data_IF_137542502813
#
_entry.id   IF_137542502813
#
_cell.length_a   1.000
_cell.length_b   1.000
_cell.length_c   1.000
_cell.angle_alpha   90.00
_cell.angle_beta   90.00
_cell.angle_gamma   90.00
#
_symmetry.space_group_name_H-M   'P 1'
#
loop_
_entity.id
_entity.type
_entity.pdbx_description
1 polymer ?
#
# COMPACT_ATOMS: atom_id res chain seq x y z
N UNK A 1 26.77 -2.13 -11.97
CA UNK A 1 26.46 -2.56 -10.43
C UNK A 1 27.12 -1.87 -9.11
N UNK A 2 26.64 -0.55 -9.67
CA UNK A 2 26.72 0.23 -8.59
C UNK A 2 25.22 0.99 -8.15
N UNK A 3 24.77 1.02 -9.46
CA UNK A 3 23.34 0.99 -9.08
C UNK A 3 22.61 0.15 -8.41
N UNK A 4 22.30 -0.96 -8.88
CA UNK A 4 21.32 -2.60 -7.73
C UNK A 4 21.99 -2.46 -6.37
N UNK A 5 23.84 -2.49 -6.97
CA UNK A 5 23.84 -2.16 -4.92
C UNK A 5 23.30 -1.44 -4.28
N UNK A 6 23.09 -0.16 -4.54
CA UNK A 6 22.51 0.91 -4.14
C UNK A 6 20.81 0.13 -4.03
N UNK A 7 20.07 0.63 -4.93
CA UNK A 7 18.70 -0.26 -4.85
C UNK A 7 18.49 -1.06 -3.87
N UNK A 8 19.44 -2.15 -3.51
CA UNK A 8 19.24 -3.03 -2.46
C UNK A 8 19.41 -2.90 -1.42
N UNK A 9 20.19 -1.97 -1.39
CA UNK A 9 20.78 -1.70 0.12
C UNK A 9 19.47 -0.82 0.69
N UNK A 10 18.84 0.11 -0.55
CA UNK A 10 17.64 1.32 -0.20
C UNK A 10 16.39 0.27 0.37
N UNK A 11 16.29 -0.87 0.02
CA UNK A 11 15.52 -1.97 -0.03
C UNK A 11 15.38 -2.78 1.25
N UNK A 12 16.59 -2.66 1.85
CA UNK A 12 16.46 -3.84 2.85
C UNK A 12 15.39 -3.36 4.11
N UNK A 13 15.15 -2.38 4.37
CA UNK A 13 14.02 -2.23 5.69
C UNK A 13 12.69 -2.56 4.97
N UNK A 14 12.47 -2.62 3.61
CA UNK A 14 11.16 -2.99 3.10
C UNK A 14 11.06 -4.35 3.09
N UNK A 15 12.56 -5.36 2.51
CA UNK A 15 12.81 -6.13 2.56
C UNK A 15 11.97 -7.20 3.74
N UNK A 16 12.70 -6.55 4.92
CA UNK A 16 11.95 -7.24 6.61
C UNK A 16 10.37 -7.18 6.44
N UNK A 17 9.79 -5.92 6.58
CA UNK A 17 8.44 -5.87 6.33
C UNK A 17 7.39 -6.57 5.17
N UNK A 18 8.16 -6.88 3.96
CA UNK A 18 7.29 -7.74 2.95
C UNK A 18 7.90 -9.18 3.21
N UNK A 19 8.82 -9.66 3.55
CA UNK A 19 8.82 -11.08 4.25
C UNK A 19 7.53 -11.26 5.23
N UNK A 20 7.68 -10.71 5.89
CA UNK A 20 7.34 -10.94 7.38
C UNK A 20 5.38 -10.75 6.94
N UNK A 21 5.07 -9.93 6.02
CA UNK A 21 3.62 -9.42 5.69
C UNK A 21 3.36 -10.32 4.78
N UNK A 22 4.19 -11.14 3.70
CA UNK A 22 3.64 -12.23 2.58
C UNK A 22 3.80 -13.04 3.50
N UNK A 23 4.58 -13.46 4.43
CA UNK A 23 4.15 -14.82 5.02
C UNK A 23 2.93 -14.80 5.65
N UNK A 24 2.49 -13.99 6.40
CA UNK A 24 1.06 -13.49 6.81
C UNK A 24 0.14 -14.02 5.94
N UNK A 25 0.48 -13.27 4.50
CA UNK A 25 -0.74 -13.44 3.83
C UNK A 25 -0.66 -14.47 3.02
N UNK A 26 0.18 -15.46 3.01
CA UNK A 26 0.26 -16.29 2.33
C UNK A 26 -0.34 -17.71 3.16
N UNK A 27 -0.12 -17.91 4.86
CA UNK A 27 -0.63 -18.43 5.78
C UNK A 27 -2.27 -18.33 5.66
N UNK A 28 -2.67 -17.01 5.69
CA UNK A 28 -4.28 -16.50 5.92
C UNK A 28 -4.53 -17.38 4.25
N UNK A 29 -3.92 -17.10 3.23
CA UNK A 29 -4.67 -17.50 1.88
C UNK A 29 -4.55 -19.18 2.09
N UNK A 30 -3.44 -19.57 2.35
CA UNK A 30 -3.32 -21.21 2.54
C UNK A 30 -4.89 -21.74 3.76
N UNK A 31 -4.78 -21.08 4.58
CA UNK A 31 -5.95 -21.57 5.86
C UNK A 31 -7.65 -21.41 5.35
N UNK A 32 -8.16 -20.48 4.30
CA UNK A 32 -9.03 -20.84 3.19
C UNK A 32 -9.37 -21.42 1.69
N UNK A 33 -8.13 -22.23 1.79
CA UNK A 33 -8.25 -23.75 0.86
C UNK A 33 -7.30 -22.85 -0.20
N UNK A 34 -6.61 -22.23 -0.59
CA UNK A 34 -6.21 -21.44 -2.14
C UNK A 34 -4.89 -22.02 -1.45
N UNK A 35 -4.03 -22.12 -2.58
CA UNK A 35 -2.83 -22.92 -2.79
C UNK A 35 -1.69 -22.04 -3.10
N UNK A 36 -0.74 -22.51 -3.63
CA UNK A 36 0.68 -21.66 -3.88
C UNK A 36 0.10 -21.38 -5.30
N UNK A 37 -0.16 -21.63 -6.29
CA UNK A 37 -0.76 -21.08 -7.43
C UNK A 37 -1.70 -19.98 -7.21
N UNK A 38 -2.62 -19.49 -6.67
CA UNK A 38 -3.51 -18.57 -5.96
C UNK A 38 -2.07 -17.24 -5.34
N UNK A 39 -1.86 -17.83 -4.40
CA UNK A 39 -0.43 -16.80 -4.15
C UNK A 39 0.44 -16.38 -4.92
N UNK A 40 0.97 -16.82 -5.50
CA UNK A 40 2.13 -16.65 -6.91
C UNK A 40 1.30 -15.51 -7.80
N UNK A 41 0.24 -15.94 -8.10
CA UNK A 41 -1.15 -15.05 -9.05
C UNK A 41 -1.23 -13.80 -8.68
N UNK A 42 -1.84 -14.01 -7.20
CA UNK A 42 -1.99 -12.59 -7.23
C UNK A 42 -0.99 -11.43 -6.59
N UNK A 43 0.10 -12.10 -6.03
CA UNK A 43 1.14 -11.65 -6.01
C UNK A 43 1.98 -10.82 -6.78
N UNK A 44 2.03 -11.77 -8.06
CA UNK A 44 2.62 -11.42 -8.83
C UNK A 44 1.80 -9.91 -10.20
N UNK A 45 -0.01 -10.50 -10.46
CA UNK A 45 -0.69 -10.05 -11.08
C UNK A 45 -1.16 -8.67 -10.55
N UNK A 46 -1.91 -8.98 -9.05
CA UNK A 46 -2.51 -7.52 -8.32
C UNK A 46 -1.36 -7.02 -7.28
N UNK A 47 -0.25 -7.37 -6.77
CA UNK A 47 0.78 -6.53 -6.25
C UNK A 47 0.27 -4.97 -5.14
N UNK A 48 -0.78 -5.80 -4.74
CA UNK A 48 -1.53 -4.31 -3.93
C UNK A 48 -1.48 -5.11 -2.23
N UNK A 49 -0.82 -5.32 -1.19
CA UNK A 49 -0.24 -5.94 -0.89
C UNK A 49 -2.35 -5.94 0.51
N UNK A 50 -2.45 -4.31 0.86
CA UNK A 50 -3.65 -4.27 1.70
C UNK A 50 -5.25 -5.09 0.62
N UNK A 51 -5.36 -4.97 -0.32
CA UNK A 51 -6.15 -5.24 -1.39
C UNK A 51 -6.10 -6.48 -1.89
N UNK A 52 -5.12 -7.48 -1.28
CA UNK A 52 -4.89 -9.30 -1.41
C UNK A 52 -5.35 -9.59 -0.17
N UNK A 53 -5.52 -9.01 1.13
CA UNK A 53 -5.40 -9.29 2.33
C UNK A 53 -7.26 -8.89 1.90
N UNK A 54 -7.29 -7.91 1.63
CA UNK A 54 -9.35 -8.14 1.75
C UNK A 54 -9.85 -9.21 0.82
N UNK A 55 -9.12 -8.99 -0.59
CA UNK A 55 -9.29 -10.29 -1.70
C UNK A 55 -9.23 -11.48 -1.12
N UNK A 56 -8.55 -12.22 -0.18
CA UNK A 56 -9.34 -13.41 0.22
C UNK A 56 -10.38 -13.41 1.14
N UNK A 57 -10.67 -12.08 1.72
CA UNK A 57 -12.55 -12.14 1.89
C UNK A 57 -13.26 -12.01 1.97
N UNK A 58 -13.25 -11.49 0.40
CA UNK A 58 -14.22 -11.15 -1.00
C UNK A 58 -14.18 -12.52 -1.61
N UNK A 59 -13.45 -13.31 -1.96
CA UNK A 59 -13.32 -14.64 -2.65
C UNK A 59 -13.77 -16.00 -1.31
N UNK A 60 -13.70 -15.73 -0.16
CA UNK A 60 -14.37 -16.68 0.70
C UNK A 60 -15.72 -16.05 0.77
N UNK A 61 -16.00 -14.96 0.99
CA UNK A 61 -17.56 -14.54 1.44
C UNK A 61 -18.14 -14.72 -0.20
N UNK A 62 -17.63 -15.23 -1.34
CA UNK A 62 -18.61 -15.24 -2.25
C UNK A 62 -19.06 -13.59 -2.74
N UNK A 63 -18.19 -12.51 -2.44
CA UNK A 63 -18.51 -11.52 -3.41
C UNK A 63 -18.58 -11.17 -4.77
N UNK A 64 -19.62 -10.76 -4.50
CA UNK A 64 -20.07 -10.46 -6.53
C UNK A 64 -18.43 -9.58 -6.96
N UNK A 65 -18.58 -9.43 -8.43
CA UNK A 65 -17.74 -9.08 -9.31
C UNK A 65 -17.89 -7.12 -8.78
N UNK A 66 -19.44 -6.98 -8.76
CA UNK A 66 -19.18 -5.22 -8.39
C UNK A 66 -18.85 -4.98 -6.92
N UNK A 67 -19.17 -5.71 -6.69
CA UNK A 67 -18.76 -5.40 -4.79
C UNK A 67 -17.22 -5.65 -4.52
N UNK A 68 -16.58 -6.22 -5.15
CA UNK A 68 -14.89 -6.11 -5.44
C UNK A 68 -14.63 -5.31 -6.61
N UNK A 69 -15.18 -5.36 -7.52
CA UNK A 69 -14.55 -3.80 -7.80
C UNK A 69 -14.99 -2.65 -7.46
N UNK A 70 -15.95 -2.16 -6.74
CA UNK A 70 -15.77 -1.35 -5.83
C UNK A 70 -14.81 -0.99 -4.49
N UNK A 71 -14.36 -1.99 -3.88
CA UNK A 71 -13.92 -2.97 -2.94
C UNK A 71 -12.50 -2.51 -3.67
N UNK A 72 -11.65 -2.46 -4.13
CA UNK A 72 -10.26 -2.95 -5.14
C UNK A 72 -10.19 -1.09 -5.68
N UNK A 73 -11.13 -0.34 -5.98
CA UNK A 73 -11.17 1.04 -6.08
C UNK A 73 -10.66 1.45 -5.26
N UNK A 74 -11.71 1.39 -4.04
CA UNK A 74 -11.52 2.28 -2.79
C UNK A 74 -10.62 1.87 -2.01
N UNK A 75 -9.68 1.04 -2.13
CA UNK A 75 -8.85 0.60 -1.55
C UNK A 75 -7.24 1.34 -2.00
N UNK A 76 -7.77 0.73 -3.13
CA UNK A 76 -6.10 1.27 -3.93
C UNK A 76 -6.43 2.73 -4.45
N UNK A 77 -7.40 3.21 -4.23
CA UNK A 77 -7.71 5.26 -4.57
C UNK A 77 -6.32 5.29 -4.44
N UNK A 78 -5.32 5.58 -3.06
CA UNK A 78 -4.44 6.04 -2.96
C UNK A 78 -2.99 5.90 -4.04
N UNK A 79 -3.28 4.79 -4.91
CA UNK A 79 -2.62 4.89 -5.97
C UNK A 79 -2.45 5.61 -6.93
N UNK A 80 -3.65 6.04 -6.84
CA UNK A 80 -3.63 7.25 -8.40
C UNK A 80 -2.79 8.47 -7.63
N UNK A 81 -2.85 8.77 -6.54
CA UNK A 81 -2.24 10.07 -5.94
C UNK A 81 -0.99 9.96 -6.29
N UNK A 82 -0.22 8.71 -5.74
CA UNK A 82 0.92 7.66 -6.31
C UNK A 82 1.48 8.14 -7.64
N UNK A 83 0.79 7.83 -8.70
CA UNK A 83 0.49 7.81 -9.83
C UNK A 83 0.93 9.25 -10.40
N UNK A 84 0.24 9.98 -9.70
CA UNK A 84 0.24 11.26 -10.17
C UNK A 84 1.34 12.52 -9.72
N UNK A 85 1.68 12.02 -8.87
CA UNK A 85 3.09 12.77 -8.94
C UNK A 85 4.55 11.80 -8.89
N UNK A 86 4.35 11.07 -9.28
CA UNK A 86 5.40 10.40 -10.10
C UNK A 86 5.64 10.09 -11.28
N UNK A 87 4.68 10.58 -12.62
CA UNK A 87 4.35 11.60 -13.70
C UNK A 87 5.58 12.13 -14.14
N UNK A 88 6.07 12.91 -13.87
CA UNK A 88 7.50 13.63 -14.26
C UNK A 88 8.31 12.94 -14.05
N UNK A 89 8.86 12.22 -12.76
CA UNK A 89 10.34 11.58 -12.80
C UNK A 89 10.39 10.12 -13.46
N UNK A 90 8.18 9.42 -13.69
CA UNK A 90 8.66 8.52 -14.60
C UNK A 90 9.09 8.82 -16.42
N UNK A 91 9.44 10.21 -16.44
CA UNK A 91 8.66 10.44 -17.67
C UNK A 91 9.87 9.86 -18.91
N UNK A 92 10.77 9.68 -18.13
CA UNK A 92 12.28 9.13 -18.93
C UNK A 92 12.38 8.38 -18.63
N UNK A 93 11.93 7.09 -18.15
CA UNK A 93 11.78 5.53 -17.82
C UNK A 93 11.08 4.75 -19.08
N UNK A 94 11.25 5.15 -20.19
CA UNK A 94 10.97 4.09 -21.18
C UNK A 94 10.00 3.70 -21.69
N UNK A 95 10.61 2.00 -21.79
CA UNK A 95 9.43 0.85 -21.92
C UNK A 95 9.29 0.37 -20.86
N UNK A 96 10.06 0.93 -19.48
CA UNK A 96 10.29 0.68 -17.93
C UNK A 96 8.99 0.86 -17.31
N UNK A 97 8.40 2.30 -18.14
CA UNK A 97 7.36 2.85 -17.19
C UNK A 97 6.44 2.54 -17.18
N UNK A 98 5.43 1.30 -17.89
CA UNK A 98 4.18 0.76 -17.42
C UNK A 98 4.46 -0.26 -16.00
N UNK A 99 5.04 -0.77 -16.02
CA UNK A 99 5.40 -1.81 -15.09
C UNK A 99 5.86 -0.92 -13.87
N UNK A 100 6.86 0.33 -13.93
CA UNK A 100 6.97 1.12 -13.18
C UNK A 100 5.64 1.72 -11.98
N UNK A 101 5.00 2.05 -13.55
CA UNK A 101 3.75 2.19 -12.22
C UNK A 101 2.56 1.65 -11.84
N UNK A 102 2.78 0.03 -12.49
CA UNK A 102 2.00 -1.31 -12.00
C UNK A 102 2.70 -1.09 -10.29
N UNK A 103 3.95 -1.14 -10.33
CA UNK A 103 4.62 -1.89 -9.31
C UNK A 103 5.10 -0.97 -7.86
N UNK A 104 4.27 0.36 -8.33
CA UNK A 104 3.91 1.76 -7.27
C UNK A 104 3.35 1.21 -5.78
N UNK A 105 3.86 0.61 -4.95
CA UNK A 105 3.51 0.27 -3.98
C UNK A 105 3.41 1.67 -2.80
N UNK A 106 3.15 1.28 -1.79
CA UNK A 106 3.49 2.67 -0.51
C UNK A 106 4.58 2.50 -0.07
N UNK A 107 5.66 1.72 -0.01
CA UNK A 107 6.65 1.36 0.16
C UNK A 107 7.93 2.28 -0.77
N UNK A 108 7.65 1.22 -2.12
CA UNK A 108 8.93 1.99 -3.02
C UNK A 108 8.01 3.27 -3.32
N UNK A 109 6.86 3.86 -3.32
CA UNK A 109 6.85 5.12 -3.99
C UNK A 109 7.60 5.92 -2.35
N UNK A 110 7.55 5.78 -1.09
CA UNK A 110 8.31 6.27 0.40
C UNK A 110 9.90 6.09 -0.42
N UNK A 111 10.68 5.51 -0.77
CA UNK A 111 11.59 5.44 -1.03
C UNK A 111 12.32 6.50 -2.53
N UNK A 112 11.43 6.18 -3.79
CA UNK A 112 11.54 6.62 -4.94
C UNK A 112 10.96 7.81 -5.36
N UNK A 113 10.34 8.46 -4.21
CA UNK A 113 9.59 10.07 -3.97
C UNK A 113 10.73 11.37 -3.17
N UNK A 114 11.58 10.77 -2.43
CA UNK A 114 12.64 11.19 -1.38
C UNK A 114 13.36 11.70 -1.99
N UNK A 115 14.19 11.57 -3.43
CA UNK A 115 14.86 12.26 -4.16
C UNK A 115 15.87 12.20 -5.26
N UNK A 116 17.33 12.69 -5.38
CA UNK A 116 17.89 12.24 -6.09
C UNK A 116 18.57 11.40 -5.72
N UNK A 117 19.19 10.14 -6.36
CA UNK A 117 20.27 9.36 -6.32
C UNK A 117 21.60 10.03 -5.99
N UNK A 118 22.95 9.15 -6.14
CA UNK A 118 24.19 9.89 -5.81
C UNK A 118 24.89 9.55 -7.33
N UNK A 119 25.60 10.72 -7.50
CA UNK A 119 26.63 10.69 -8.74
C UNK A 119 27.24 9.11 -8.63
N UNK A 120 26.87 8.97 -10.19
CA UNK A 120 26.94 7.56 -10.52
C UNK A 120 26.49 6.34 -10.80
N UNK A 121 25.32 6.62 -10.16
CA UNK A 121 23.73 5.81 -9.75
C UNK A 121 22.97 6.28 -11.17
N UNK A 122 23.04 5.34 -12.10
CA UNK A 122 21.44 5.82 -13.00
C UNK A 122 19.93 5.60 -12.56
N UNK A 123 19.66 6.79 -12.70
CA UNK A 123 18.12 7.40 -11.51
C UNK A 123 16.84 6.09 -12.64
N UNK A 124 16.92 5.90 -13.99
CA UNK A 124 15.80 5.14 -14.62
C UNK A 124 15.72 4.13 -14.08
N UNK A 125 17.34 3.00 -13.82
CA UNK A 125 17.73 1.82 -13.48
C UNK A 125 17.39 1.80 -11.83
N UNK A 126 17.68 2.71 -11.36
CA UNK A 126 17.43 2.20 -9.68
C UNK A 126 15.78 2.86 -9.51
N UNK A 127 15.25 3.23 -10.18
CA UNK A 127 13.63 2.79 -9.97
C UNK A 127 13.19 1.34 -10.14
N UNK A 128 13.51 1.17 -11.30
CA UNK A 128 13.31 -0.53 -11.66
C UNK A 128 14.06 -1.38 -11.05
N UNK A 129 15.37 -1.14 -10.42
CA UNK A 129 15.68 -2.41 -9.34
C UNK A 129 15.13 -2.29 -8.34
N UNK A 130 14.78 -1.11 -7.53
CA UNK A 130 13.53 -1.11 -6.13
C UNK A 130 12.24 -1.27 -6.63
N UNK A 131 11.39 -1.20 -7.67
CA UNK A 131 10.72 -1.65 -8.27
C UNK A 131 10.85 -3.63 -7.96
N UNK A 132 11.12 -3.55 -8.57
CA UNK A 132 12.09 -4.99 -8.76
C UNK A 132 12.46 -5.98 -7.58
N UNK A 133 13.11 -5.75 -6.95
CA UNK A 133 13.07 -6.13 -5.37
C UNK A 133 12.21 -6.14 -4.93
N UNK A 134 11.30 -4.88 -4.12
CA UNK A 134 10.34 -4.86 -3.60
C UNK A 134 9.14 -6.06 -3.89
N UNK A 135 9.31 -6.74 -5.51
CA UNK A 135 7.88 -7.31 -5.94
C UNK A 135 8.83 -8.85 -5.59
N UNK A 136 9.98 -8.85 -5.52
CA UNK A 136 10.57 -10.14 -5.36
C UNK A 136 10.38 -10.35 -3.83
N UNK A 137 10.26 -9.48 -3.19
CA UNK A 137 10.29 -10.17 -1.55
C UNK A 137 8.64 -10.22 -1.06
N UNK A 138 7.88 -9.45 -1.47
CA UNK A 138 6.54 -10.04 -1.60
C UNK A 138 6.08 -10.77 -1.96
N UNK A 139 6.36 -11.25 -3.05
CA UNK A 139 6.18 -12.73 -3.63
C UNK A 139 6.64 -13.78 -3.33
N UNK A 140 7.72 -14.09 -2.88
CA UNK A 140 8.70 -15.11 -2.10
C UNK A 140 8.18 -14.92 -0.44
N UNK A 141 7.41 -14.36 0.25
CA UNK A 141 7.02 -14.03 1.54
C UNK A 141 5.64 -14.73 1.32
N UNK A 142 5.01 -14.14 0.28
CA UNK A 142 3.85 -15.05 0.13
C UNK A 142 3.45 -16.25 -0.15
N UNK A 143 4.19 -16.70 -1.11
CA UNK A 143 5.30 -17.92 -1.56
C UNK A 143 5.46 -18.97 -0.26
N UNK A 144 6.30 -18.32 0.36
CA UNK A 144 6.45 -18.86 1.16
C UNK A 144 5.72 -19.29 2.70
N UNK A 145 5.06 -18.20 2.52
CA UNK A 145 3.71 -18.33 3.61
C UNK A 145 2.56 -19.25 3.50
N UNK A 146 2.61 -19.57 2.08
CA UNK A 146 1.57 -20.58 1.47
C UNK A 146 2.38 -21.99 1.96
N UNK A 147 3.44 -22.30 1.27
CA UNK A 147 4.00 -22.84 1.68
C UNK A 147 3.97 -23.97 3.10
N UNK A 148 4.27 -22.64 4.01
CA UNK A 148 4.65 -22.79 5.23
C UNK A 148 3.23 -23.25 5.72
N UNK A 149 2.03 -22.86 5.41
CA UNK A 149 0.55 -22.68 5.93
C UNK A 149 0.23 -23.91 5.58
N UNK A 150 0.30 -24.98 4.37
CA UNK A 150 0.28 -26.07 3.71
C UNK A 150 0.53 -27.55 4.56
N UNK A 151 1.68 -27.22 5.11
CA UNK A 151 2.80 -27.68 6.14
C UNK A 151 2.21 -28.33 7.55
N UNK A 152 1.94 -27.07 8.07
CA UNK A 152 2.14 -26.77 9.45
C UNK A 152 0.57 -26.59 9.80
N UNK A 153 -0.49 -27.26 10.53
CA UNK A 153 -1.75 -26.78 11.12
C UNK A 153 -1.24 -25.33 11.77
N UNK A 154 -0.96 -24.08 11.16
CA UNK A 154 -1.30 -23.11 12.26
C UNK A 154 -2.44 -22.97 12.61
N UNK A 155 -2.79 -22.08 13.82
CA UNK A 155 -4.18 -21.50 14.12
C UNK A 155 -3.69 -20.03 14.07
N UNK A 156 -4.56 -19.93 12.75
CA UNK A 156 -4.70 -18.03 11.89
C UNK A 156 -5.24 -17.40 13.34
N UNK A 157 -5.77 -17.46 14.20
CA UNK A 157 -6.28 -16.54 15.27
C UNK A 157 -4.55 -15.32 15.65
N UNK A 158 -5.31 -14.33 15.02
CA UNK A 158 -4.37 -13.45 14.98
C UNK A 158 -3.83 -13.21 13.69
N UNK A 159 -3.41 -13.77 12.36
CA UNK A 159 -3.08 -13.01 11.64
C UNK A 159 -3.86 -12.27 10.89
N UNK A 160 -5.14 -12.57 11.16
CA UNK A 160 -6.62 -11.59 10.34
C UNK A 160 -6.00 -10.41 11.35
N UNK A 161 -5.29 -9.73 12.60
CA UNK A 161 -4.59 -8.63 12.67
C UNK A 161 -3.55 -8.05 12.30
N UNK A 162 -3.12 -9.12 11.45
CA UNK A 162 -1.85 -8.48 10.92
C UNK A 162 -2.28 -7.01 9.96
N UNK A 163 -3.17 -7.34 8.90
CA UNK A 163 -3.49 -5.96 7.99
C UNK A 163 -4.26 -5.39 9.12
N UNK A 164 -4.85 -5.07 10.24
CA UNK A 164 -5.43 -3.76 10.98
C UNK A 164 -3.90 -3.80 11.85
N UNK A 165 -3.04 -4.07 12.38
CA UNK A 165 -1.84 -3.79 12.28
C UNK A 165 -0.89 -3.08 11.25
N UNK A 166 -1.02 -3.82 10.10
CA UNK A 166 -0.32 -2.71 9.33
C UNK A 166 -0.42 -1.34 8.33
N UNK A 167 -1.78 -1.39 8.83
CA UNK A 167 -2.57 -0.21 8.72
C UNK A 167 -2.78 0.80 9.93
N UNK A 168 -2.22 0.53 10.98
CA UNK A 168 -1.91 1.02 12.04
C UNK A 168 -0.68 1.80 12.03
N UNK A 169 0.43 0.66 11.70
CA UNK A 169 1.83 1.27 11.77
C UNK A 169 1.57 2.44 10.69
N UNK A 170 1.03 2.13 9.44
CA UNK A 170 0.67 3.72 8.24
C UNK A 170 0.07 4.53 9.12
N UNK A 171 -0.54 4.52 9.53
CA UNK A 171 -1.13 5.41 10.08
C UNK A 171 -0.73 6.60 11.29
N UNK A 172 0.03 5.79 12.01
CA UNK A 172 1.02 6.19 13.54
C UNK A 172 2.80 6.75 12.38
N UNK A 173 3.28 6.03 11.20
CA UNK A 173 4.07 6.67 10.45
C UNK A 173 3.09 7.83 9.56
N UNK A 174 2.55 8.13 9.47
CA UNK A 174 2.12 9.38 8.98
C UNK A 174 1.35 10.66 9.54
N UNK A 175 1.15 10.10 10.84
CA UNK A 175 0.97 11.06 12.14
C UNK A 175 2.21 11.72 12.60
N UNK A 176 3.38 10.66 12.60
CA UNK A 176 4.53 11.51 12.82
C UNK A 176 5.02 12.09 11.98
N UNK A 177 5.29 11.79 10.67
CA UNK A 177 5.51 12.82 9.17
C UNK A 177 5.01 13.57 9.05
N UNK A 178 3.85 14.13 9.20
CA UNK A 178 3.35 15.17 9.32
C UNK A 178 3.28 16.21 10.28
N UNK A 179 2.75 17.50 9.70
CA UNK A 179 3.19 18.69 10.94
C UNK A 179 0.88 19.06 10.78
N UNK A 180 0.24 18.54 9.81
CA UNK A 180 -1.21 18.49 9.93
C UNK A 180 -1.59 17.00 10.17
N UNK A 181 -2.47 17.50 11.29
CA UNK A 181 -3.02 16.13 11.68
C UNK A 181 -4.67 16.33 11.36
N UNK A 182 -4.73 17.03 10.61
CA UNK A 182 -6.64 17.76 10.21
C UNK A 182 -7.01 16.53 8.82
N UNK A 183 -6.10 16.43 8.36
CA UNK A 183 -6.44 14.55 7.48
C UNK A 183 -6.88 13.56 8.38
N UNK A 184 -5.82 13.76 9.04
CA UNK A 184 -6.17 12.14 9.57
C UNK A 184 -7.35 12.05 11.31
N UNK A 185 -7.53 13.22 11.33
CA UNK A 185 -8.86 13.73 12.75
C UNK A 185 -10.08 13.89 11.59
N UNK A 186 -9.90 14.62 10.45
CA UNK A 186 -11.09 14.04 9.37
C UNK A 186 -11.44 12.78 9.23
N UNK A 187 -10.52 12.12 8.73
CA UNK A 187 -11.01 10.79 8.31
C UNK A 187 -11.04 9.94 9.31
N UNK A 188 -10.82 10.07 10.61
CA UNK A 188 -11.04 9.02 11.79
C UNK A 188 -12.67 9.43 12.08
N UNK A 189 -12.96 11.15 12.56
CA UNK A 189 -14.25 11.64 12.48
C UNK A 189 -15.32 10.82 12.04
N UNK A 190 -15.44 11.54 10.17
CA UNK A 190 -16.29 10.74 9.50
C UNK A 190 -16.49 9.19 9.68
N UNK A 191 -15.37 8.48 9.47
CA UNK A 191 -14.78 7.14 9.64
C UNK A 191 -16.16 6.72 11.02
N UNK A 192 -16.02 7.23 12.22
CA UNK A 192 -16.76 7.17 13.21
C UNK A 192 -18.17 6.88 13.10
N UNK A 193 -18.56 8.55 12.34
CA UNK A 193 -19.64 8.74 12.16
C UNK A 193 -20.75 7.67 11.29
N UNK A 194 -19.91 7.53 10.36
CA UNK A 194 -20.39 6.85 8.77
C UNK A 194 -20.72 5.12 9.51
N UNK A 195 -19.67 4.64 10.56
CA UNK A 195 -20.04 3.70 11.05
C UNK A 195 -20.92 3.49 11.89
N UNK A 196 -21.63 4.42 12.88
CA UNK A 196 -22.46 4.86 13.63
C UNK A 196 -23.63 4.99 12.88
N UNK A 197 -23.97 5.31 11.92
CA UNK A 197 -25.40 5.21 11.09
C UNK A 197 -25.24 4.41 9.73
N UNK A 198 -24.54 3.78 9.67
CA UNK A 198 -24.58 2.50 8.23
C UNK A 198 -24.37 1.44 9.00
N UNK A 199 -23.60 1.09 10.28
CA UNK A 199 -23.36 -0.08 10.46
C UNK A 199 -21.90 -0.82 10.08
N UNK A 200 -21.26 -1.61 10.51
CA UNK A 200 -20.08 -2.30 10.47
C UNK A 200 -20.27 -2.49 8.92
N UNK A 201 -21.15 -3.39 8.24
CA UNK A 201 -20.90 -4.13 6.58
C UNK A 201 -20.61 -2.65 6.07
N UNK A 202 -21.54 -1.63 5.85
CA UNK A 202 -21.72 -0.66 4.80
C UNK A 202 -21.46 0.64 5.40
N UNK A 203 -20.71 0.64 6.48
CA UNK A 203 -19.77 2.40 6.55
C UNK A 203 -18.54 2.83 6.03
N UNK A 204 -18.13 1.82 5.25
CA UNK A 204 -16.46 2.04 4.63
C UNK A 204 -16.58 3.12 3.21
N UNK A 205 -17.58 2.47 2.27
CA UNK A 205 -17.84 3.56 1.05
C UNK A 205 -18.76 4.80 1.32
N UNK A 206 -19.81 5.10 2.32
CA UNK A 206 -19.83 6.59 3.26
C UNK A 206 -18.97 6.97 3.28
N UNK A 207 -17.77 6.82 4.22
CA UNK A 207 -16.51 7.42 5.30
C UNK A 207 -15.31 7.59 3.75
N UNK A 208 -15.15 7.01 3.03
CA UNK A 208 -14.55 6.79 2.05
C UNK A 208 -15.23 8.57 1.09
N UNK A 209 -15.99 8.48 1.09
CA UNK A 209 -16.72 9.98 0.04
C UNK A 209 -16.76 10.67 0.88
N UNK A 210 -17.39 10.75 2.08
CA UNK A 210 -17.55 12.03 3.29
C UNK A 210 -16.10 12.35 3.46
N UNK A 211 -14.78 11.51 3.59
CA UNK A 211 -13.88 12.34 3.84
C UNK A 211 -13.23 12.90 2.70
N UNK A 212 -13.32 12.27 1.38
CA UNK A 212 -12.91 12.94 0.22
C UNK A 212 -13.81 14.44 0.12
N UNK A 213 -14.88 14.38 0.16
CA UNK A 213 -15.73 15.34 0.02
C UNK A 213 -15.51 16.50 1.35
N UNK A 214 -14.84 15.73 2.77
CA UNK A 214 -14.97 16.85 3.39
C UNK A 214 -13.54 17.77 3.37
N UNK A 215 -12.69 16.84 3.10
CA UNK A 215 -11.08 17.14 2.67
C UNK A 215 -11.18 18.17 1.95
N UNK A 216 -11.91 17.76 0.64
CA UNK A 216 -11.87 18.63 -0.71
C UNK A 216 -12.51 19.87 -0.27
N UNK A 217 -13.58 20.02 0.51
CA UNK A 217 -13.77 21.43 0.94
C UNK A 217 -13.20 22.12 1.96
N UNK A 218 -12.20 21.77 2.80
CA UNK A 218 -11.20 22.19 3.93
C UNK A 218 -9.70 22.62 2.70
N UNK A 219 -9.69 21.91 1.81
CA UNK A 219 -8.15 21.97 0.83
C UNK A 219 -7.49 23.23 0.88
N UNK A 220 -8.71 24.43 0.58
CA UNK A 220 -8.50 26.01 0.31
C UNK A 220 -8.15 26.45 1.91
N UNK A 221 -8.28 26.05 2.84
CA UNK A 221 -7.79 26.56 4.27
C UNK A 221 -6.59 26.24 4.45
N UNK A 222 -6.63 24.65 4.55
CA UNK A 222 -5.11 23.67 4.39
C UNK A 222 -3.92 24.20 3.38
N UNK A 223 -4.30 24.63 2.28
CA UNK A 223 -3.30 25.56 1.77
C UNK A 223 -2.67 26.56 2.03
N UNK A 224 -3.82 27.34 2.79
CA UNK A 224 -3.81 28.97 2.87
C UNK A 224 -2.56 28.02 4.09
N UNK A 225 -2.87 27.23 5.21
CA UNK A 225 -2.02 27.39 6.69
C UNK A 225 -0.59 26.20 6.09
N UNK A 226 -0.43 26.10 5.04
CA UNK A 226 1.11 25.15 4.74
C UNK A 226 1.91 26.24 4.07
N UNK A 227 0.95 26.82 3.34
CA UNK A 227 2.18 28.33 2.47
C UNK A 227 2.33 29.47 4.00
N UNK A 228 1.51 29.34 4.78
CA UNK A 228 1.58 30.52 5.80
C UNK A 228 3.17 29.53 6.68
N UNK A 229 2.83 28.65 6.66
CA UNK A 229 4.19 27.71 7.91
C UNK A 229 5.31 27.97 7.52
N UNK A 230 5.41 27.16 6.00
CA UNK A 230 6.82 27.27 4.93
C UNK A 230 7.06 28.68 4.53
N UNK A 231 6.35 30.15 4.88
CA UNK A 231 7.33 31.31 4.79
C UNK A 231 7.65 32.10 6.49
N UNK A 232 7.01 31.19 7.33
CA UNK A 232 7.57 32.01 8.87
C UNK A 232 9.37 30.88 8.75
N UNK A 233 9.79 29.55 8.25
CA UNK A 233 11.07 28.81 8.54
C UNK A 233 12.15 29.94 7.21
N UNK A 234 11.78 30.53 6.60
CA UNK A 234 12.70 31.26 6.44
C UNK A 234 13.13 32.65 6.75
#
# INVERSE_FOLDING_TARGET
MKTIRYAFARTLPIMAGYLVLGLGFGVLLQSKGYGVGWSLAMSTLIYAGSMQYVTIDLLAGGASLISAALMTLMVNARHLFYGISMLQRYKNTGAAKPYLIFALTDETYSIVCSGDVPEGVDQNRYYLFVSLFDQVYWVAGSVAGTLLGSVIPFDTTGIDFSMTALFLVVMVEQWRSSKDHTPALVGLGVSLVCLAVFGGSNFLIPSMLGITAVLTLLRGPMEKRAQKEAAHVD
#
